data_IF_606633421963
#
_entry.id   IF_606633421963
#
_cell.length_a   1.000
_cell.length_b   1.000
_cell.length_c   1.000
_cell.angle_alpha   90.00
_cell.angle_beta   90.00
_cell.angle_gamma   90.00
#
_symmetry.space_group_name_H-M   'P 1'
#
loop_
_entity.id
_entity.type
_entity.pdbx_description
1 polymer ?
#
# COMPACT_ATOMS: atom_id res chain seq x y z
N UNK A 1 7.84 5.34 -6.49
CA UNK A 1 8.33 4.32 -5.57
C UNK A 1 8.19 2.86 -6.12
N UNK A 2 8.50 2.35 -7.34
CA UNK A 2 8.11 0.99 -7.52
C UNK A 2 8.41 -0.23 -6.14
N UNK A 3 7.59 -0.94 -6.76
CA UNK A 3 7.24 -1.99 -5.66
C UNK A 3 8.23 -2.97 -5.49
N UNK A 4 9.64 -2.94 -6.06
CA UNK A 4 10.66 -3.36 -6.00
C UNK A 4 11.69 -2.79 -5.06
N UNK A 5 11.84 -1.29 -5.41
CA UNK A 5 12.23 -0.54 -4.24
C UNK A 5 11.77 -0.76 -3.12
N UNK A 6 10.39 -0.60 -3.07
CA UNK A 6 9.92 -0.80 -2.08
C UNK A 6 10.51 -2.09 -0.68
N UNK A 7 10.10 -3.17 -1.83
CA UNK A 7 10.98 -4.23 -1.37
C UNK A 7 12.56 -4.25 -0.20
N UNK A 8 12.82 -3.47 -1.25
CA UNK A 8 14.62 -2.92 -0.65
C UNK A 8 14.56 -2.25 0.38
N UNK A 9 13.67 -1.99 0.58
CA UNK A 9 13.91 -1.38 1.77
C UNK A 9 12.92 -1.50 2.90
N UNK A 10 12.15 -2.36 3.02
CA UNK A 10 11.79 -2.97 4.12
C UNK A 10 12.92 -4.19 4.41
N UNK A 11 13.91 -4.82 3.27
CA UNK A 11 14.62 -5.56 3.79
C UNK A 11 15.76 -4.95 4.78
N UNK A 12 15.32 -3.55 5.60
CA UNK A 12 16.33 -3.36 6.27
C UNK A 12 15.68 -3.34 7.52
N UNK A 13 14.52 -3.51 7.71
CA UNK A 13 13.33 -3.32 8.78
C UNK A 13 14.18 -4.83 9.68
N UNK A 14 14.09 -4.35 11.13
CA UNK A 14 14.27 -5.57 11.92
C UNK A 14 13.22 -6.23 12.11
N UNK A 15 13.50 -7.68 12.93
CA UNK A 15 12.67 -8.73 13.15
C UNK A 15 11.17 -7.94 13.38
N UNK A 16 11.47 -7.05 14.98
CA UNK A 16 10.60 -6.60 15.96
C UNK A 16 10.13 -5.49 14.86
N UNK A 17 9.87 -4.88 13.73
CA UNK A 17 9.96 -3.63 13.43
C UNK A 17 9.09 -4.58 12.34
N UNK A 18 9.14 -5.61 11.73
CA UNK A 18 8.36 -6.69 10.46
C UNK A 18 6.97 -6.59 11.16
N UNK A 19 7.05 -6.94 12.42
CA UNK A 19 6.02 -7.50 13.29
C UNK A 19 4.52 -6.42 13.77
N UNK A 20 5.00 -4.66 13.07
CA UNK A 20 4.81 -3.90 13.69
C UNK A 20 3.40 -3.67 12.22
N UNK A 21 2.29 -3.24 12.74
CA UNK A 21 1.22 -2.80 12.02
C UNK A 21 1.88 -1.85 10.97
N UNK A 22 1.91 -1.98 9.46
CA UNK A 22 2.38 -0.77 8.15
C UNK A 22 1.55 0.62 8.80
N UNK A 23 1.91 1.60 8.61
CA UNK A 23 1.35 2.65 8.56
C UNK A 23 1.74 3.73 7.46
N UNK A 24 0.60 4.80 7.22
CA UNK A 24 1.03 5.42 6.17
C UNK A 24 0.68 6.63 6.35
N UNK A 25 1.84 7.86 6.46
CA UNK A 25 1.64 9.54 6.74
C UNK A 25 0.50 9.64 5.27
N UNK A 26 -0.49 10.46 5.62
CA UNK A 26 -1.17 11.21 4.51
C UNK A 26 -1.32 12.44 5.03
N UNK A 27 0.31 13.10 4.12
CA UNK A 27 0.89 14.61 4.33
C UNK A 27 -1.15 15.63 4.45
N UNK A 28 -1.20 15.16 3.71
CA UNK A 28 -2.69 16.56 3.11
C UNK A 28 -3.52 16.55 4.41
N UNK A 29 -3.52 15.28 5.09
CA UNK A 29 -5.00 15.09 6.30
C UNK A 29 -3.54 15.63 7.50
N UNK A 30 -2.32 15.07 7.42
CA UNK A 30 -1.38 14.97 8.65
C UNK A 30 -2.11 14.19 9.46
N UNK A 31 -1.52 12.79 9.05
CA UNK A 31 -2.38 11.64 9.76
C UNK A 31 -1.49 10.54 9.26
N UNK A 32 -1.56 9.32 10.47
CA UNK A 32 -1.33 8.37 10.04
C UNK A 32 -2.60 7.15 10.15
N UNK A 33 -2.39 6.30 8.80
CA UNK A 33 -3.85 5.18 8.63
C UNK A 33 -3.19 3.89 8.49
N UNK A 34 -3.67 3.22 9.03
CA UNK A 34 -3.26 1.63 8.34
C UNK A 34 -3.66 0.92 7.39
N UNK A 35 -2.53 0.40 6.70
CA UNK A 35 -2.93 -0.33 5.22
C UNK A 35 -3.86 -1.70 5.71
N UNK A 36 -4.81 -2.01 4.82
CA UNK A 36 -5.81 -2.81 4.90
C UNK A 36 -4.97 -4.54 4.23
N UNK A 37 -5.66 -5.14 4.85
CA UNK A 37 -4.93 -6.37 5.23
C UNK A 37 -4.45 -7.05 3.89
N UNK A 38 -4.26 -6.61 2.48
CA UNK A 38 -4.25 -7.26 1.93
C UNK A 38 -3.59 -6.35 0.55
N UNK A 39 -2.63 -7.02 -0.25
CA UNK A 39 -2.74 -6.70 -1.43
C UNK A 39 -4.09 -6.46 -2.10
N UNK A 40 -3.58 -5.60 -3.45
CA UNK A 40 -5.23 -5.90 -4.08
C UNK A 40 -4.65 -5.60 -5.07
N UNK A 41 -5.41 -6.28 -6.69
CA UNK A 41 -4.99 -6.18 -7.75
C UNK A 41 -6.57 -5.42 -8.13
N UNK A 42 -6.15 -4.63 -9.66
CA UNK A 42 -7.12 -4.06 -10.67
C UNK A 42 -7.76 -4.78 -11.21
N UNK A 43 -9.51 -5.28 -11.23
CA UNK A 43 -10.34 -5.92 -12.10
C UNK A 43 -10.78 -5.01 -13.10
N UNK A 44 -11.29 -5.63 -13.81
CA UNK A 44 -12.49 -5.00 -15.04
C UNK A 44 -13.13 -4.59 -14.58
N UNK A 45 -13.91 -4.77 -13.24
CA UNK A 45 -15.02 -4.21 -12.62
C UNK A 45 -14.59 -2.89 -12.27
N UNK A 46 -13.34 -2.99 -11.80
CA UNK A 46 -12.98 -1.58 -11.05
C UNK A 46 -13.49 0.14 -11.87
N UNK A 47 -13.85 1.50 -10.79
CA UNK A 47 -14.45 2.06 -11.35
C UNK A 47 -13.19 3.31 -11.82
N UNK A 48 -11.87 2.74 -11.30
CA UNK A 48 -10.18 3.13 -11.58
C UNK A 48 -9.90 3.04 -12.94
N UNK A 49 -10.75 1.91 -13.80
CA UNK A 49 -9.51 0.72 -14.49
C UNK A 49 -9.57 1.67 -15.95
N UNK A 50 -10.03 2.71 -16.34
CA UNK A 50 -9.98 4.12 -17.28
C UNK A 50 -7.84 4.58 -16.59
N UNK A 51 -7.58 4.52 -15.66
CA UNK A 51 -6.20 4.86 -15.51
C UNK A 51 -5.32 3.72 -15.04
N UNK A 52 -5.61 2.59 -14.91
CA UNK A 52 -4.94 1.72 -14.44
C UNK A 52 -5.39 0.11 -15.00
N UNK A 53 -4.15 -0.68 -15.47
CA UNK A 53 -4.48 -1.95 -16.27
C UNK A 53 -4.79 -3.31 -15.37
N UNK A 54 -5.85 -3.65 -15.72
CA UNK A 54 -6.44 -4.94 -15.53
C UNK A 54 -4.70 -5.84 -14.95
N UNK A 55 -5.12 -6.20 -13.66
CA UNK A 55 -3.92 -6.70 -12.81
C UNK A 55 -3.00 -6.02 -11.99
N UNK A 56 -3.05 -5.18 -11.89
CA UNK A 56 -1.95 -4.18 -11.55
C UNK A 56 -1.95 -4.22 -10.37
N UNK A 57 -0.90 -4.05 -9.11
CA UNK A 57 -1.53 -4.17 -7.85
C UNK A 57 -1.07 -3.33 -7.23
N UNK A 58 -1.81 -2.93 -5.97
CA UNK A 58 -1.89 -1.39 -5.52
C UNK A 58 -2.21 -1.81 -4.45
N UNK A 59 -1.85 -0.66 -2.94
CA UNK A 59 -2.08 -0.83 -1.97
C UNK A 59 -3.39 0.02 -1.13
N UNK A 60 -4.03 -0.27 -0.34
CA UNK A 60 -5.00 0.58 0.07
C UNK A 60 -5.35 0.92 1.49
N UNK A 61 -6.03 2.11 1.82
CA UNK A 61 -6.45 2.51 3.03
C UNK A 61 -7.07 3.12 3.50
N UNK A 62 -7.81 2.88 4.07
CA UNK A 62 -9.65 3.29 4.68
C UNK A 62 -9.20 4.31 5.69
N UNK A 63 -10.39 5.61 5.35
CA UNK A 63 -10.39 6.56 6.54
C UNK A 63 -11.45 6.20 6.96
N UNK A 64 -11.47 6.18 8.30
CA UNK A 64 -12.58 6.19 9.51
C UNK A 64 -12.79 7.14 10.34
#
# INVERSE_FOLDING_TARGET
MKYKELLEQLRTLTKEQLELETLVFIRDKDKFVSLNNSLYFVTEFDEYEEDLETGQPYLSVSFV
#
